data_IF_135669836767
#
_entry.id   IF_135669836767
#
_cell.length_a   1.000
_cell.length_b   1.000
_cell.length_c   1.000
_cell.angle_alpha   90.00
_cell.angle_beta   90.00
_cell.angle_gamma   90.00
#
_symmetry.space_group_name_H-M   'P 1'
#
loop_
_entity.id
_entity.type
_entity.pdbx_description
1 polymer ?
#
# COMPACT_ATOMS: atom_id res chain seq x y z
N UNK A 1 5.78 -9.21 -17.51
CA UNK A 1 7.16 -8.44 -16.78
C UNK A 1 7.05 -8.30 -15.68
N UNK A 2 8.50 -8.86 -14.98
CA UNK A 2 8.19 -9.60 -13.69
C UNK A 2 8.33 -8.16 -12.72
N UNK A 3 7.94 -8.01 -11.84
CA UNK A 3 8.40 -7.09 -10.81
C UNK A 3 9.15 -6.24 -10.45
N UNK A 4 10.19 -6.67 -10.49
CA UNK A 4 11.65 -6.18 -10.31
C UNK A 4 11.82 -5.46 -11.69
N UNK A 5 11.26 -5.34 -12.79
CA UNK A 5 11.65 -4.67 -14.13
C UNK A 5 10.78 -3.46 -14.14
N UNK A 6 9.29 -3.76 -13.47
CA UNK A 6 8.87 -2.77 -13.67
C UNK A 6 8.98 -1.26 -12.30
N UNK A 7 9.61 -2.33 -10.80
CA UNK A 7 10.12 -1.53 -10.11
C UNK A 7 11.28 -0.63 -10.29
N UNK A 8 12.27 -1.13 -11.32
CA UNK A 8 13.59 -0.80 -12.07
C UNK A 8 13.07 0.38 -12.89
N UNK A 9 12.38 0.39 -13.71
CA UNK A 9 11.58 1.33 -14.64
C UNK A 9 11.08 2.88 -13.72
N UNK A 10 10.11 2.40 -12.93
CA UNK A 10 9.61 3.37 -12.15
C UNK A 10 10.75 4.12 -11.23
N UNK A 11 11.80 3.30 -10.99
CA UNK A 11 13.38 4.15 -10.59
C UNK A 11 13.93 5.15 -11.63
N UNK A 12 14.29 4.53 -12.78
CA UNK A 12 15.09 4.92 -13.62
C UNK A 12 13.75 6.23 -14.09
N UNK A 13 12.78 6.54 -14.15
CA UNK A 13 12.40 7.30 -14.60
C UNK A 13 12.04 8.46 -13.52
N UNK A 14 12.57 8.40 -12.45
CA UNK A 14 12.12 8.92 -11.30
C UNK A 14 11.16 9.18 -10.75
N UNK A 15 10.24 8.38 -11.10
CA UNK A 15 8.85 8.61 -10.50
C UNK A 15 8.96 7.79 -9.27
N UNK A 16 8.40 8.99 -8.11
CA UNK A 16 8.34 8.80 -6.61
C UNK A 16 7.28 7.70 -6.07
N UNK A 17 7.79 7.04 -4.99
CA UNK A 17 6.66 6.07 -4.42
C UNK A 17 5.48 6.78 -3.66
N UNK A 18 4.12 5.97 -3.64
CA UNK A 18 2.98 7.06 -3.28
C UNK A 18 3.22 7.32 -2.23
N UNK A 19 3.85 6.36 -0.95
CA UNK A 19 4.30 6.91 0.15
C UNK A 19 4.59 8.92 0.69
N UNK A 20 5.92 8.40 -0.95
CA UNK A 20 6.43 10.04 -0.52
C UNK A 20 5.31 10.74 -1.31
N UNK A 21 4.97 10.53 -2.36
CA UNK A 21 3.91 11.80 -2.92
C UNK A 21 2.82 12.08 -1.66
N UNK A 22 2.47 10.79 -1.08
CA UNK A 22 1.15 11.38 -0.26
C UNK A 22 1.32 11.93 0.92
N UNK A 23 2.44 12.29 1.16
CA UNK A 23 3.18 13.24 2.54
C UNK A 23 3.68 14.10 1.83
N UNK A 24 4.11 14.46 0.36
CA UNK A 24 4.55 15.77 -0.16
C UNK A 24 2.63 16.45 -0.19
N UNK A 25 2.07 15.92 -0.03
CA UNK A 25 0.73 16.39 -0.13
C UNK A 25 0.08 16.54 0.93
N UNK A 26 0.49 16.51 2.13
CA UNK A 26 0.52 17.16 3.29
C UNK A 26 -0.40 15.76 4.14
N UNK A 27 -0.56 14.41 3.73
CA UNK A 27 -1.03 13.64 4.29
C UNK A 27 -0.15 13.48 6.12
N UNK A 28 -1.01 13.76 7.12
CA UNK A 28 0.20 13.22 8.50
C UNK A 28 0.35 11.72 8.99
N UNK A 29 -0.69 11.07 7.76
CA UNK A 29 0.13 9.60 8.37
C UNK A 29 1.00 9.12 7.38
N UNK A 30 1.49 9.86 6.26
CA UNK A 30 2.42 9.82 5.24
C UNK A 30 3.50 10.41 5.94
N UNK A 31 3.65 11.48 6.16
CA UNK A 31 4.75 12.04 6.44
C UNK A 31 5.38 11.80 7.85
N UNK A 32 4.82 11.34 8.76
CA UNK A 32 5.81 10.77 9.86
C UNK A 32 6.17 9.27 9.70
N UNK A 33 5.72 8.51 8.75
CA UNK A 33 5.90 7.08 8.14
C UNK A 33 7.11 7.22 7.16
N UNK A 34 7.30 8.48 6.31
CA UNK A 34 8.42 8.79 5.37
C UNK A 34 9.74 9.56 6.61
N UNK A 35 9.32 10.11 7.42
CA UNK A 35 10.60 10.94 8.68
C UNK A 35 11.06 9.84 9.39
N UNK A 36 10.30 8.84 10.05
CA UNK A 36 10.65 7.42 10.17
C UNK A 36 11.73 6.47 9.28
N UNK A 37 11.22 6.37 8.03
CA UNK A 37 12.30 5.57 7.22
C UNK A 37 13.02 6.37 7.16
N UNK A 38 13.36 7.54 6.83
CA UNK A 38 14.51 8.87 6.49
C UNK A 38 15.15 8.21 7.83
N UNK A 39 14.96 8.38 9.05
CA UNK A 39 16.48 7.79 9.98
C UNK A 39 16.90 6.68 9.99
N UNK A 40 15.48 5.36 9.46
CA UNK A 40 15.87 4.08 9.22
C UNK A 40 17.40 4.01 8.37
N UNK A 41 16.50 4.37 7.15
CA UNK A 41 17.36 4.21 5.90
C UNK A 41 18.20 5.06 5.77
N UNK A 42 19.45 4.21 6.05
CA UNK A 42 21.24 4.72 5.44
C UNK A 42 21.25 4.21 4.58
N UNK A 43 20.54 3.26 3.59
CA UNK A 43 21.43 2.72 2.28
C UNK A 43 20.49 2.54 1.11
N UNK A 44 19.30 2.65 1.06
CA UNK A 44 18.29 2.84 0.33
C UNK A 44 17.17 3.90 0.29
N UNK A 45 17.71 5.07 -0.75
CA UNK A 45 16.63 6.45 -0.98
C UNK A 45 15.51 6.19 -0.85
N UNK A 46 14.72 7.21 0.79
CA UNK A 46 13.21 7.12 0.61
C UNK A 46 13.14 7.39 -0.46
N UNK A 47 12.94 7.64 -1.77
CA UNK A 47 12.02 7.92 -3.30
C UNK A 47 12.59 7.13 -4.30
N UNK A 48 12.98 5.61 -3.59
CA UNK A 48 13.07 4.70 -4.59
C UNK A 48 11.83 3.66 -3.89
N UNK A 49 11.57 3.44 -5.33
CA UNK A 49 10.50 2.03 -4.99
C UNK A 49 10.81 0.50 -4.78
N UNK A 50 10.17 0.27 -4.18
CA UNK A 50 10.47 -1.35 -3.59
C UNK A 50 10.10 -2.66 -4.38
N UNK A 51 10.18 -3.53 -4.27
CA UNK A 51 10.21 -4.83 -5.23
C UNK A 51 8.40 -5.11 -4.74
N UNK A 52 9.14 -5.63 -3.18
CA UNK A 52 7.64 -5.68 -2.53
C UNK A 52 6.16 -4.93 -2.89
N UNK A 53 6.75 -3.64 -2.25
CA UNK A 53 5.19 -2.59 -2.85
C UNK A 53 4.93 -2.27 -4.62
N UNK A 54 5.54 -2.40 -4.89
CA UNK A 54 5.41 -3.00 -6.55
C UNK A 54 4.79 -4.44 -6.54
N UNK A 55 4.70 -5.73 -6.20
CA UNK A 55 4.15 -6.62 -6.20
C UNK A 55 3.16 -6.87 -5.28
N UNK A 56 2.63 -5.84 -3.76
CA UNK A 56 1.50 -5.48 -3.24
C UNK A 56 0.47 -4.67 -4.29
N UNK A 57 0.68 -3.86 -5.31
CA UNK A 57 -0.25 -2.78 -5.78
C UNK A 57 -0.68 -3.78 -7.06
N UNK A 58 0.46 -4.15 -7.63
CA UNK A 58 -0.32 -5.41 -8.69
C UNK A 58 -1.35 -6.69 -8.67
N UNK A 59 -1.19 -6.76 -7.48
CA UNK A 59 -1.35 -8.10 -7.23
C UNK A 59 -3.03 -7.61 -6.40
N UNK A 60 -3.39 -6.17 -5.36
CA UNK A 60 -4.29 -5.94 -4.99
C UNK A 60 -5.73 -4.91 -5.99
N UNK A 61 -7.00 -6.06 -6.00
CA UNK A 61 -7.76 -5.89 -6.68
C UNK A 61 -8.73 -4.38 -6.61
N UNK A 62 -8.39 -3.44 -5.86
CA UNK A 62 -8.46 -2.49 -5.69
C UNK A 62 -8.37 -1.42 -6.65
N UNK A 63 -6.87 -2.02 -7.08
CA UNK A 63 -6.68 -1.21 -8.20
C UNK A 63 -6.86 -1.87 -9.62
N UNK A 64 -7.63 -2.91 -9.94
CA UNK A 64 -8.44 -3.58 -10.96
C UNK A 64 -10.07 -2.67 -10.80
N UNK A 65 -10.30 -2.33 -9.88
CA UNK A 65 -11.59 -1.15 -9.80
C UNK A 65 -12.89 -2.11 -8.75
N UNK A 66 -12.21 -2.96 -8.30
CA UNK A 66 -13.43 -3.44 -7.59
C UNK A 66 -12.61 -3.11 -5.32
N UNK A 67 -13.55 -2.81 -5.05
CA UNK A 67 -13.66 -2.65 -3.84
C UNK A 67 -13.43 -3.90 -2.43
N UNK A 68 -12.63 -3.67 -1.97
CA UNK A 68 -12.29 -4.87 -0.85
C UNK A 68 -12.58 -4.37 0.10
N UNK A 69 -13.94 -5.15 1.30
CA UNK A 69 -13.74 -4.56 2.41
C UNK A 69 -14.12 -5.98 4.00
N UNK A 70 -13.96 -5.68 4.83
CA UNK A 70 -14.23 -6.64 5.94
C UNK A 70 -13.33 -7.23 5.99
N UNK A 71 -12.15 -6.66 5.95
CA UNK A 71 -10.17 -7.37 6.07
C UNK A 71 -9.83 -8.07 7.64
N UNK A 72 -10.70 -7.34 8.49
CA UNK A 72 -10.71 -7.60 9.87
C UNK A 72 -11.80 -7.26 10.41
N UNK A 73 -12.15 -8.27 11.54
CA UNK A 73 -13.23 -8.06 12.77
C UNK A 73 -12.98 -7.58 14.05
N UNK A 74 -13.82 -7.63 15.29
CA UNK A 74 -13.52 -7.31 16.57
C UNK A 74 -14.37 -8.38 17.35
N UNK A 75 -13.49 -9.34 17.59
CA UNK A 75 -14.34 -10.37 18.00
C UNK A 75 -14.61 -10.59 19.56
N UNK A 76 -14.27 -9.60 20.00
CA UNK A 76 -13.97 -9.07 21.40
C UNK A 76 -14.17 -7.85 21.32
N UNK A 77 -15.77 -7.44 21.84
CA UNK A 77 -16.19 -5.73 22.13
C UNK A 77 -15.38 -4.91 23.56
N UNK A 78 -15.02 -5.92 24.29
CA UNK A 78 -14.52 -5.50 25.29
C UNK A 78 -13.13 -5.08 25.70
N UNK A 79 -12.19 -6.50 25.02
CA UNK A 79 -11.14 -6.10 24.61
C UNK A 79 -10.39 -5.38 23.33
N UNK A 80 -11.54 -4.98 22.76
CA UNK A 80 -11.12 -4.57 21.23
C UNK A 80 -10.16 -5.31 20.36
N UNK A 81 -10.19 -6.61 20.38
CA UNK A 81 -8.67 -7.08 19.77
C UNK A 81 -9.60 -7.30 18.11
N UNK A 82 -8.58 -6.91 17.33
CA UNK A 82 -9.30 -7.63 15.60
C UNK A 82 -8.41 -8.81 15.56
N UNK A 83 -9.12 -9.44 14.97
CA UNK A 83 -8.29 -10.72 13.98
C UNK A 83 -9.06 -10.60 12.65
N UNK A 84 -7.72 -10.45 11.71
CA UNK A 84 -7.81 -10.93 10.33
C UNK A 84 -8.74 -11.62 9.61
N UNK A 85 -10.20 -11.65 8.77
CA UNK A 85 -10.94 -12.03 8.57
C UNK A 85 -10.60 -12.92 7.24
N UNK A 86 -11.24 -14.28 7.53
CA UNK A 86 -10.57 -14.98 5.90
C UNK A 86 -10.94 -14.52 4.64
N UNK A 87 -10.05 -15.32 3.41
CA UNK A 87 -10.14 -14.11 2.58
C UNK A 87 -11.66 -14.07 1.48
N UNK A 88 -12.20 -15.38 2.05
CA UNK A 88 -13.83 -15.69 1.69
C UNK A 88 -14.87 -15.05 2.06
N UNK A 89 -14.61 -14.39 3.26
CA UNK A 89 -15.52 -13.55 3.90
C UNK A 89 -15.69 -12.39 3.66
N UNK A 90 -14.47 -11.81 2.89
CA UNK A 90 -14.39 -10.37 2.34
C UNK A 90 -15.12 -9.93 1.61
N UNK A 91 -15.93 -9.02 1.83
CA UNK A 91 -17.20 -8.49 0.85
C UNK A 91 -15.94 -7.23 -0.48
N UNK A 92 -16.29 -8.28 -1.51
CA UNK A 92 -16.39 -7.22 -2.77
C UNK A 92 -17.41 -6.99 -3.56
N UNK A 93 -17.31 -5.67 -3.29
CA UNK A 93 -18.28 -4.98 -4.05
C UNK A 93 -17.46 -4.51 -5.75
N UNK A 94 -17.81 -5.01 -7.06
CA UNK A 94 -17.58 -4.64 -8.29
C UNK A 94 -17.34 -3.51 -8.28
N UNK A 95 -16.75 -3.02 -9.06
CA UNK A 95 -16.80 -1.80 -10.63
C UNK A 95 -16.97 -0.77 -9.90
N UNK A 96 -16.00 -0.56 -8.88
CA UNK A 96 -16.87 1.33 -7.60
C UNK A 96 -16.20 1.85 -8.25
N UNK A 97 -14.91 1.91 -8.89
CA UNK A 97 -14.41 3.09 -10.15
C UNK A 97 -14.36 2.93 -11.31
N UNK A 98 -15.12 3.90 -12.20
CA UNK A 98 -14.81 4.24 -13.70
C UNK A 98 -13.46 3.90 -13.97
N UNK A 99 -12.64 3.43 -14.72
CA UNK A 99 -11.69 3.50 -15.57
C UNK A 99 -11.68 4.17 -16.73
#
# INVERSE_FOLDING_TARGET
MGVTKITNELNKRGIIPPSVYKAGNGDKRFLKLVETKKKISKKYGINAWNTDTVGRIIRDIVYVGDMENHKYEVKNYKTKICTPVPKEEHIIVRNTHQT
#
